data_IF_769600445360
#
_entry.id   IF_769600445360
#
_cell.length_a   1.000
_cell.length_b   1.000
_cell.length_c   1.000
_cell.angle_alpha   90.00
_cell.angle_beta   90.00
_cell.angle_gamma   90.00
#
_symmetry.space_group_name_H-M   'P 1'
#
loop_
_entity.id
_entity.type
_entity.pdbx_description
1 polymer ?
#
# COMPACT_ATOMS: atom_id res chain seq x y z
N UNK A 1 10.54 -7.86 17.63
CA UNK A 1 10.60 -7.12 16.68
C UNK A 1 11.00 -6.84 15.45
N UNK A 2 12.26 -7.17 15.26
CA UNK A 2 12.73 -7.96 14.38
C UNK A 2 12.44 -8.70 13.47
N UNK A 3 12.30 -9.74 14.25
CA UNK A 3 11.78 -11.43 14.20
C UNK A 3 10.67 -11.57 13.44
N UNK A 4 9.78 -10.89 13.74
CA UNK A 4 8.36 -11.03 12.64
C UNK A 4 8.54 -10.59 11.51
N UNK A 5 9.45 -9.61 11.13
CA UNK A 5 9.84 -9.04 9.72
C UNK A 5 10.48 -10.16 9.00
N UNK A 6 11.54 -11.02 9.73
CA UNK A 6 12.64 -12.08 9.31
C UNK A 6 11.72 -13.21 8.66
N UNK A 7 10.86 -13.21 9.29
CA UNK A 7 9.30 -14.13 9.07
C UNK A 7 8.03 -13.98 7.12
N UNK A 8 8.22 -12.84 7.30
CA UNK A 8 7.50 -12.63 6.59
C UNK A 8 8.44 -12.68 5.13
N UNK A 9 7.97 -13.34 4.31
CA UNK A 9 8.79 -13.76 3.19
C UNK A 9 8.56 -12.43 2.14
N UNK A 10 10.40 -12.04 1.67
CA UNK A 10 10.32 -10.64 1.79
C UNK A 10 9.29 -10.73 -0.43
N UNK A 11 9.30 -11.69 -0.55
CA UNK A 11 8.57 -12.04 -2.28
C UNK A 11 7.12 -10.68 -1.89
N UNK A 12 6.29 -11.63 -0.65
CA UNK A 12 5.28 -11.37 -0.07
C UNK A 12 5.50 -9.63 -0.28
N UNK A 13 5.80 -9.21 0.52
CA UNK A 13 6.14 -7.99 0.98
C UNK A 13 6.16 -7.44 -0.14
N UNK A 14 7.16 -7.62 -1.48
CA UNK A 14 7.93 -6.96 -2.37
C UNK A 14 6.67 -6.81 -2.97
N UNK A 15 5.75 -7.98 -3.28
CA UNK A 15 4.33 -8.07 -4.52
C UNK A 15 3.20 -6.86 -3.72
N UNK A 16 3.25 -7.15 -2.51
CA UNK A 16 1.96 -6.16 -1.97
C UNK A 16 2.32 -4.58 -2.61
N UNK A 17 3.75 -4.05 -2.12
CA UNK A 17 4.06 -2.69 -2.65
C UNK A 17 3.96 -2.83 -3.82
N UNK A 18 3.87 -3.56 -4.85
CA UNK A 18 3.98 -3.22 -5.84
C UNK A 18 2.74 -3.05 -6.70
N UNK A 19 1.72 -4.26 -5.97
CA UNK A 19 0.37 -3.71 -6.41
C UNK A 19 -0.10 -2.75 -5.92
N UNK A 20 0.23 -2.10 -4.58
CA UNK A 20 -0.43 -0.94 -4.30
C UNK A 20 -0.04 0.22 -4.72
N UNK A 21 1.10 0.14 -5.52
CA UNK A 21 1.90 1.30 -6.36
C UNK A 21 1.06 1.51 -7.41
N UNK A 22 0.50 0.21 -8.36
CA UNK A 22 -0.12 0.03 -9.39
C UNK A 22 -2.16 0.77 -9.13
N UNK A 23 -2.51 -0.16 -8.00
CA UNK A 23 -3.38 0.80 -7.45
C UNK A 23 -3.44 2.23 -7.12
N UNK A 24 -2.61 2.47 -6.95
CA UNK A 24 -1.97 4.28 -6.27
C UNK A 24 -2.31 4.92 -7.78
N UNK A 25 -1.47 4.33 -8.92
CA UNK A 25 -1.01 5.03 -10.42
C UNK A 25 -2.64 5.09 -11.14
N UNK A 26 -3.41 3.63 -10.90
CA UNK A 26 -4.92 3.11 -11.65
C UNK A 26 -5.49 4.43 -11.53
N UNK A 27 -5.61 4.37 -9.43
CA UNK A 27 -6.63 5.26 -8.99
C UNK A 27 -6.22 7.10 -9.98
N UNK A 28 -5.20 7.65 -10.37
CA UNK A 28 -4.47 8.76 -10.49
C UNK A 28 -5.08 8.27 -11.92
N UNK A 29 -5.11 7.95 -12.80
CA UNK A 29 -5.51 7.73 -14.57
C UNK A 29 -6.61 7.59 -14.09
N UNK A 30 -7.85 7.26 -13.16
CA UNK A 30 -9.14 7.30 -12.97
C UNK A 30 -9.71 8.50 -12.77
N UNK A 31 -8.89 9.15 -11.74
CA UNK A 31 -9.34 10.42 -11.19
C UNK A 31 -9.11 11.96 -13.06
N UNK A 32 -7.85 11.60 -13.13
CA UNK A 32 -7.77 12.45 -14.21
C UNK A 32 -8.77 12.02 -15.43
N UNK A 33 -8.91 10.66 -15.84
CA UNK A 33 -9.82 10.77 -17.03
C UNK A 33 -11.36 11.48 -16.50
N UNK A 34 -11.13 12.27 -15.30
CA UNK A 34 -12.47 12.85 -14.72
C UNK A 34 -12.49 13.71 -14.61
N UNK A 35 -11.23 14.47 -15.41
CA UNK A 35 -10.60 15.93 -15.07
C UNK A 35 -11.00 16.60 -13.74
N UNK A 36 -10.18 15.59 -12.49
CA UNK A 36 -9.63 15.43 -11.38
C UNK A 36 -8.09 15.40 -11.36
N UNK A 37 -7.35 16.44 -10.39
CA UNK A 37 -6.00 16.24 -10.63
C UNK A 37 -5.59 14.99 -9.95
N UNK A 38 -4.70 14.53 -11.16
CA UNK A 38 -4.05 13.39 -10.98
C UNK A 38 -2.72 13.27 -9.96
N UNK A 39 -2.06 14.25 -9.79
CA UNK A 39 -0.99 13.87 -8.76
C UNK A 39 -1.73 13.94 -7.43
N UNK A 40 -2.94 14.96 -6.91
CA UNK A 40 -4.06 14.43 -5.96
C UNK A 40 -4.24 13.23 -5.43
N UNK A 41 -4.92 12.37 -6.77
CA UNK A 41 -5.43 11.65 -6.57
C UNK A 41 -4.68 10.14 -6.28
N UNK A 42 -3.06 10.63 -7.05
CA UNK A 42 -2.56 9.26 -6.68
C UNK A 42 -1.28 9.84 -5.55
N UNK A 43 -1.90 10.76 -4.75
CA UNK A 43 -0.84 11.05 -3.18
C UNK A 43 -2.10 10.50 -2.44
N UNK A 44 -3.22 10.67 -2.29
CA UNK A 44 -4.36 9.77 -1.64
C UNK A 44 -4.19 8.37 -1.20
N UNK A 45 -4.17 8.30 -2.84
CA UNK A 45 -3.69 6.33 -3.03
C UNK A 45 -2.47 5.69 -2.64
N UNK A 46 -1.43 6.43 -2.54
CA UNK A 46 -0.29 6.05 -2.15
C UNK A 46 -0.26 6.57 -0.56
N UNK A 47 -0.77 7.80 0.04
CA UNK A 47 -0.76 7.79 1.28
C UNK A 47 -1.68 6.30 1.94
N UNK A 48 -2.72 6.31 1.48
CA UNK A 48 -3.62 5.25 2.39
C UNK A 48 -3.31 4.31 2.06
N UNK A 49 -2.62 3.42 1.33
CA UNK A 49 -2.45 2.01 1.17
C UNK A 49 -0.54 2.27 1.69
N UNK A 50 -0.10 3.40 1.84
CA UNK A 50 1.58 3.16 3.22
C UNK A 50 1.23 3.36 4.26
N UNK A 51 0.00 4.19 4.83
CA UNK A 51 -0.55 3.68 6.38
C UNK A 51 -1.32 1.92 6.27
N UNK A 52 -2.04 1.71 5.35
CA UNK A 52 -2.43 0.49 5.42
C UNK A 52 -1.36 -0.79 6.07
N UNK A 53 -0.24 -0.47 4.90
CA UNK A 53 0.78 -1.57 5.25
C UNK A 53 1.62 -0.75 6.97
N UNK A 54 1.39 -0.05 7.03
CA UNK A 54 2.72 0.51 8.36
C UNK A 54 1.43 0.23 9.39
N UNK A 55 0.17 0.01 9.63
CA UNK A 55 -1.02 -0.75 10.21
C UNK A 55 -0.95 -2.28 10.27
N UNK A 56 -0.61 -3.07 9.19
CA UNK A 56 -0.23 -4.33 9.26
C UNK A 56 0.88 -4.77 9.47
N UNK A 57 2.17 -4.20 9.22
CA UNK A 57 2.94 -4.34 10.38
C UNK A 57 3.34 -4.10 11.41
N UNK A 58 2.25 -3.10 11.75
CA UNK A 58 1.95 -2.91 13.27
C UNK A 58 0.94 -3.88 14.49
N UNK A 59 0.28 -4.51 13.86
CA UNK A 59 -0.40 -5.29 14.54
C UNK A 59 0.13 -7.01 14.83
N UNK A 60 0.10 -7.33 15.49
CA UNK A 60 0.23 -8.50 16.64
C UNK A 60 -0.57 -9.21 15.61
N UNK A 61 0.08 -10.50 15.51
CA UNK A 61 -0.39 -11.67 15.15
C UNK A 61 -1.45 -12.14 16.05
N UNK A 62 -2.63 -12.30 15.72
CA UNK A 62 -3.67 -12.24 16.67
C UNK A 62 -3.98 -13.74 17.23
N UNK A 63 -3.36 -14.10 18.52
CA UNK A 63 -3.74 -15.53 18.83
C UNK A 63 -5.11 -15.79 18.74
N UNK A 64 -5.48 -16.42 17.68
CA UNK A 64 -7.16 -16.50 18.14
C UNK A 64 -7.14 -18.65 18.76
#
# INVERSE_FOLDING_TARGET
MLETLMNIDPNIVFSLMLLHSLIGLIAGIVADTKGYFFPLWLLIGLIGGTFGLIASLTLKPKNI
#
